data_IF_236380685424
#
_entry.id   IF_236380685424
#
_cell.length_a   1.000
_cell.length_b   1.000
_cell.length_c   1.000
_cell.angle_alpha   90.00
_cell.angle_beta   90.00
_cell.angle_gamma   90.00
#
_symmetry.space_group_name_H-M   'P 1'
#
loop_
_entity.id
_entity.type
_entity.pdbx_description
1 polymer ?
#
# COMPACT_ATOMS: atom_id res chain seq x y z
N UNK A 1 -31.14 -47.75 -17.18
CA UNK A 1 -30.31 -46.30 -18.35
C UNK A 1 -29.65 -45.40 -16.99
N UNK A 2 -28.88 -45.07 -17.53
CA UNK A 2 -28.68 -44.24 -16.66
C UNK A 2 -28.90 -43.05 -17.06
N UNK A 3 -29.77 -42.38 -15.57
CA UNK A 3 -30.11 -40.77 -15.81
C UNK A 3 -29.37 -40.17 -16.21
N UNK A 4 -29.31 -38.74 -16.83
CA UNK A 4 -28.01 -37.81 -17.26
C UNK A 4 -28.97 -36.91 -15.86
N UNK A 5 -27.60 -36.15 -15.45
CA UNK A 5 -28.00 -34.76 -13.98
C UNK A 5 -27.07 -33.59 -14.07
N UNK A 6 -27.68 -32.73 -13.50
CA UNK A 6 -27.01 -31.62 -13.54
C UNK A 6 -26.34 -31.06 -11.93
N UNK A 7 -25.51 -30.83 -11.68
CA UNK A 7 -24.82 -30.03 -10.08
C UNK A 7 -24.71 -28.70 -10.67
N UNK A 8 -25.47 -28.15 -9.37
CA UNK A 8 -25.87 -26.68 -9.03
C UNK A 8 -24.96 -26.70 -7.48
N UNK A 9 -24.08 -25.66 -7.61
CA UNK A 9 -23.21 -25.29 -6.92
C UNK A 9 -23.39 -23.37 -6.55
N UNK A 10 -23.82 -23.48 -5.39
CA UNK A 10 -23.76 -21.49 -4.85
C UNK A 10 -22.48 -21.40 -3.98
N UNK A 11 -21.88 -20.41 -3.90
CA UNK A 11 -20.81 -20.89 -3.34
C UNK A 11 -20.96 -19.27 -2.74
N UNK A 12 -20.98 -19.17 -1.37
CA UNK A 12 -20.92 -17.91 -0.78
C UNK A 12 -19.64 -18.09 0.55
N UNK A 13 -19.53 -17.23 0.78
CA UNK A 13 -18.09 -16.39 1.94
C UNK A 13 -18.28 -17.40 3.30
N UNK A 14 -19.45 -18.32 3.65
CA UNK A 14 -19.91 -18.88 4.80
C UNK A 14 -20.42 -19.97 4.33
N UNK A 15 -21.08 -20.05 3.15
CA UNK A 15 -21.57 -21.62 2.71
C UNK A 15 -21.89 -21.97 1.69
N UNK A 16 -21.53 -23.19 0.77
CA UNK A 16 -21.96 -23.67 -0.26
C UNK A 16 -23.10 -24.61 -0.18
N UNK A 17 -24.26 -23.88 -1.16
CA UNK A 17 -25.38 -24.16 -1.38
C UNK A 17 -25.31 -25.48 -2.58
N UNK A 18 -25.78 -26.70 -2.14
CA UNK A 18 -25.68 -27.50 -3.92
C UNK A 18 -27.40 -27.89 -3.98
N UNK A 19 -27.25 -28.19 -5.41
CA UNK A 19 -28.86 -28.98 -6.13
C UNK A 19 -28.29 -29.81 -6.88
N UNK A 20 -28.93 -31.05 -6.68
CA UNK A 20 -28.63 -32.14 -7.61
C UNK A 20 -29.91 -32.16 -8.70
N UNK A 21 -30.38 -32.10 -10.17
CA UNK A 21 -30.93 -31.97 -10.56
C UNK A 21 -31.36 -32.93 -11.97
N UNK A 22 -32.34 -33.76 -12.25
CA UNK A 22 -32.34 -34.53 -13.05
C UNK A 22 -32.85 -33.55 -14.75
N UNK A 23 -33.00 -34.43 -15.60
CA UNK A 23 -33.52 -33.26 -16.68
C UNK A 23 -34.66 -33.00 -16.85
N UNK A 24 -35.48 -33.49 -16.15
CA UNK A 24 -36.95 -33.93 -16.40
C UNK A 24 -37.05 -32.82 -14.73
N UNK A 25 -36.02 -32.00 -14.43
CA UNK A 25 -36.37 -30.84 -13.25
C UNK A 25 -36.28 -31.54 -11.92
N UNK A 26 -36.86 -32.88 -11.61
CA UNK A 26 -37.02 -33.46 -10.67
C UNK A 26 -35.33 -33.72 -9.85
N UNK A 27 -35.79 -33.40 -8.10
CA UNK A 27 -34.62 -33.53 -7.55
C UNK A 27 -34.15 -34.83 -7.00
N UNK A 28 -33.25 -35.64 -7.35
CA UNK A 28 -33.27 -37.13 -6.98
C UNK A 28 -33.05 -37.16 -4.99
N UNK A 29 -33.81 -38.62 -4.58
CA UNK A 29 -33.15 -38.38 -3.37
C UNK A 29 -32.44 -39.89 -3.46
N UNK A 30 -31.70 -39.90 -2.07
CA UNK A 30 -30.69 -40.74 -1.94
C UNK A 30 -30.69 -41.37 -0.27
N UNK A 31 -30.65 -42.68 -0.07
CA UNK A 31 -30.41 -43.02 1.13
C UNK A 31 -28.98 -42.68 1.58
N UNK A 32 -28.87 -42.13 2.48
CA UNK A 32 -27.36 -41.85 3.15
C UNK A 32 -26.94 -40.96 4.65
N UNK A 33 -25.69 -41.47 5.45
CA UNK A 33 -25.47 -41.33 6.77
C UNK A 33 -25.45 -39.74 6.58
N UNK A 34 -26.06 -39.24 7.62
CA UNK A 34 -25.98 -37.72 7.93
C UNK A 34 -25.37 -37.77 9.22
N UNK A 35 -23.94 -36.80 9.14
CA UNK A 35 -23.57 -36.62 10.27
C UNK A 35 -24.28 -35.88 11.43
N UNK A 36 -23.73 -36.43 12.50
CA UNK A 36 -24.02 -36.33 13.88
C UNK A 36 -25.47 -37.03 14.03
N UNK A 37 -25.31 -37.98 13.15
CA UNK A 37 -26.29 -39.53 13.48
C UNK A 37 -26.04 -40.51 14.36
N UNK A 38 -26.37 -40.20 15.46
CA UNK A 38 -25.87 -41.90 16.40
C UNK A 38 -26.44 -42.86 15.91
N UNK A 39 -27.82 -42.71 15.60
CA UNK A 39 -28.47 -44.10 15.25
C UNK A 39 -27.95 -44.82 14.33
N UNK A 40 -26.84 -44.72 13.26
CA UNK A 40 -26.24 -45.59 12.21
C UNK A 40 -27.52 -45.38 10.87
N UNK A 41 -29.04 -44.94 11.17
CA UNK A 41 -29.68 -45.34 10.46
C UNK A 41 -29.46 -44.14 8.82
N UNK A 42 -29.82 -44.89 7.74
CA UNK A 42 -29.60 -44.29 6.49
C UNK A 42 -30.88 -43.41 6.33
N UNK A 43 -30.99 -42.60 6.07
CA UNK A 43 -31.98 -40.99 6.21
C UNK A 43 -32.07 -40.78 4.91
N UNK A 44 -33.03 -41.24 3.86
CA UNK A 44 -33.66 -41.09 2.52
C UNK A 44 -33.71 -39.17 2.55
N UNK A 45 -32.84 -39.03 1.56
CA UNK A 45 -32.66 -37.13 1.33
C UNK A 45 -32.58 -36.81 0.18
N UNK A 46 -33.17 -35.12 0.00
CA UNK A 46 -33.38 -34.87 -1.49
C UNK A 46 -32.03 -34.62 -1.59
N UNK A 47 -31.31 -34.58 -2.93
CA UNK A 47 -29.82 -34.16 -3.10
C UNK A 47 -29.59 -32.27 -3.04
N UNK A 48 -30.34 -31.74 -2.42
CA UNK A 48 -30.36 -30.24 -2.38
C UNK A 48 -29.82 -30.13 -0.72
N UNK A 49 -29.52 -28.89 -0.68
CA UNK A 49 -28.48 -28.62 0.85
C UNK A 49 -27.45 -27.71 0.51
N UNK A 50 -27.10 -27.13 1.86
CA UNK A 50 -26.32 -26.49 2.15
C UNK A 50 -25.44 -26.67 3.10
N UNK A 51 -23.88 -26.68 3.15
CA UNK A 51 -22.91 -26.66 3.94
C UNK A 51 -22.52 -25.25 4.35
N UNK A 52 -22.66 -25.26 6.15
CA UNK A 52 -22.07 -24.08 7.16
C UNK A 52 -21.05 -23.95 6.94
N UNK A 53 -20.12 -23.29 7.19
CA UNK A 53 -18.91 -23.14 7.34
C UNK A 53 -18.70 -21.31 7.98
N UNK A 54 -17.07 -21.74 8.80
CA UNK A 54 -16.50 -20.41 9.68
C UNK A 54 -16.46 -19.15 8.30
N UNK A 55 -16.85 -17.80 8.35
CA UNK A 55 -17.03 -16.99 7.41
C UNK A 55 -15.44 -17.02 6.92
N UNK A 56 -14.81 -17.03 5.89
CA UNK A 56 -14.00 -16.83 4.94
C UNK A 56 -13.53 -15.24 4.74
N UNK A 57 -12.82 -15.01 6.02
CA UNK A 57 -11.49 -13.46 5.41
C UNK A 57 -11.40 -12.97 4.08
N UNK A 58 -12.46 -12.06 4.16
CA UNK A 58 -11.97 -11.14 2.40
C UNK A 58 -10.40 -10.91 2.22
N UNK A 59 -10.58 -10.91 0.69
CA UNK A 59 -8.82 -10.44 0.42
C UNK A 59 -8.58 -9.37 0.90
N UNK A 60 -9.72 -8.55 1.41
CA UNK A 60 -9.15 -7.01 1.42
C UNK A 60 -8.32 -6.66 1.92
N UNK A 61 -8.22 -6.97 3.15
CA UNK A 61 -6.79 -6.52 4.40
C UNK A 61 -5.30 -6.81 3.22
N UNK A 62 -5.59 -7.84 2.84
CA UNK A 62 -4.34 -8.33 1.88
C UNK A 62 -4.17 -7.65 0.75
N UNK A 63 -5.35 -7.07 -0.09
CA UNK A 63 -5.35 -6.06 -1.33
C UNK A 63 -4.99 -4.53 -0.54
N UNK A 64 -5.40 -4.26 0.50
CA UNK A 64 -4.62 -2.87 1.30
C UNK A 64 -3.30 -2.89 1.56
N UNK A 65 -2.89 -4.33 2.25
CA UNK A 65 -1.08 -4.23 3.04
C UNK A 65 -0.45 -4.42 1.51
N UNK A 66 -1.15 -5.48 0.61
CA UNK A 66 -0.01 -5.46 -0.73
C UNK A 66 -0.09 -3.91 -1.47
N UNK A 67 -1.40 -3.16 -1.65
CA UNK A 67 -1.18 -1.92 -2.14
C UNK A 67 0.23 -0.46 -1.31
N UNK A 68 -0.53 -0.96 -0.39
CA UNK A 68 0.62 0.00 0.77
C UNK A 68 1.84 -0.42 0.39
N UNK A 69 2.57 -1.19 0.89
CA UNK A 69 3.88 -2.06 0.30
C UNK A 69 4.79 -1.64 -0.65
N UNK A 70 3.74 -1.77 -2.04
CA UNK A 70 3.71 -1.46 -3.29
C UNK A 70 4.03 0.02 -3.63
N UNK A 71 3.50 0.88 -3.11
CA UNK A 71 3.33 2.66 -2.80
C UNK A 71 4.69 2.98 -2.29
N UNK A 72 4.47 2.31 -1.33
CA UNK A 72 6.52 2.37 -0.03
C UNK A 72 7.37 1.92 -0.94
N UNK A 73 7.13 0.78 -1.81
CA UNK A 73 8.47 0.69 -2.83
C UNK A 73 8.86 1.44 -3.33
N UNK A 74 7.59 1.91 -4.55
CA UNK A 74 7.45 2.81 -5.54
C UNK A 74 8.06 4.25 -5.20
N UNK A 75 7.84 4.70 -3.82
CA UNK A 75 8.75 6.05 -3.21
C UNK A 75 9.42 5.97 -2.95
N UNK A 76 10.33 4.83 -2.35
CA UNK A 76 11.82 4.65 -1.45
C UNK A 76 12.56 4.52 -3.17
N UNK A 77 12.26 4.05 -4.22
CA UNK A 77 12.93 3.48 -5.22
C UNK A 77 13.02 5.63 -5.84
N UNK A 78 11.87 6.08 -6.35
CA UNK A 78 12.42 7.44 -6.33
C UNK A 78 12.84 8.28 -5.80
N UNK A 79 12.49 7.99 -4.64
CA UNK A 79 13.95 9.28 -3.92
C UNK A 79 15.30 8.09 -3.93
N UNK A 80 15.30 7.47 -3.86
CA UNK A 80 16.79 6.55 -4.18
C UNK A 80 17.41 6.72 -5.69
N UNK A 81 16.33 7.40 -6.42
CA UNK A 81 16.66 7.44 -7.66
C UNK A 81 17.46 9.21 -7.94
N UNK A 82 16.75 9.85 -7.15
CA UNK A 82 16.73 11.44 -7.30
C UNK A 82 18.31 11.72 -6.32
N UNK A 83 18.34 10.85 -5.09
CA UNK A 83 19.40 10.33 -4.25
C UNK A 83 20.82 10.49 -5.45
N UNK A 84 20.80 9.60 -6.25
CA UNK A 84 22.13 8.77 -7.14
C UNK A 84 22.35 10.12 -8.20
N UNK A 85 21.75 10.90 -8.56
CA UNK A 85 21.65 12.22 -9.74
C UNK A 85 22.30 13.21 -8.67
N UNK A 86 22.14 13.03 -7.75
CA UNK A 86 22.30 14.27 -6.49
C UNK A 86 23.63 14.43 -6.10
N UNK A 87 24.13 12.54 -6.16
CA UNK A 87 25.11 12.13 -4.86
C UNK A 87 26.46 12.93 -5.45
N UNK A 88 27.01 12.77 -6.45
CA UNK A 88 28.44 13.81 -6.75
C UNK A 88 28.23 15.27 -6.54
N UNK A 89 27.19 15.81 -7.26
CA UNK A 89 27.09 17.32 -7.13
C UNK A 89 26.86 18.25 -5.28
N UNK A 90 26.05 17.29 -4.74
CA UNK A 90 26.15 17.41 -3.26
C UNK A 90 27.42 16.98 -2.48
N UNK A 91 27.73 15.71 -2.61
CA UNK A 91 28.85 15.55 -2.31
C UNK A 91 30.46 16.45 -2.19
N UNK A 92 29.81 17.34 -3.53
CA UNK A 92 31.21 18.76 -3.48
C UNK A 92 31.17 19.51 -2.81
N UNK A 93 29.51 20.13 -2.65
CA UNK A 93 29.49 20.99 -1.27
C UNK A 93 29.54 20.65 -0.09
N UNK A 94 28.91 19.15 0.25
CA UNK A 94 28.78 18.84 1.92
C UNK A 94 28.95 17.26 1.75
N UNK A 95 30.01 17.15 1.73
CA UNK A 95 30.31 15.62 2.05
C UNK A 95 29.16 14.48 2.19
N UNK A 96 29.19 14.96 3.76
CA UNK A 96 27.99 14.45 4.79
C UNK A 96 26.56 14.48 4.73
N UNK A 97 26.01 15.42 3.92
CA UNK A 97 24.63 16.37 3.45
C UNK A 97 23.66 15.11 3.54
N UNK A 98 23.95 14.08 2.62
CA UNK A 98 22.84 12.52 2.85
C UNK A 98 23.00 11.48 3.76
N UNK A 99 24.22 11.81 4.70
CA UNK A 99 24.20 10.85 5.77
C UNK A 99 22.96 11.42 6.88
N UNK A 100 23.60 12.89 6.97
CA UNK A 100 23.10 13.61 8.24
C UNK A 100 21.61 13.58 8.33
N UNK A 101 21.04 13.81 6.65
CA UNK A 101 19.19 13.66 6.62
C UNK A 101 19.03 12.29 6.67
N UNK A 102 19.70 11.23 6.57
CA UNK A 102 19.05 9.72 6.90
C UNK A 102 19.50 9.73 8.26
N UNK A 103 19.86 10.44 9.04
CA UNK A 103 19.92 10.24 10.56
C UNK A 103 19.28 11.12 10.76
N UNK A 104 18.73 12.24 10.30
CA UNK A 104 17.56 13.25 10.76
C UNK A 104 16.30 12.70 12.00
N UNK A 105 15.83 11.30 11.96
CA UNK A 105 15.06 10.71 12.68
C UNK A 105 15.68 9.98 13.80
N UNK A 106 17.10 10.05 14.07
CA UNK A 106 17.66 9.21 14.99
C UNK A 106 17.77 10.49 15.88
N UNK A 107 17.74 10.02 17.68
CA UNK A 107 17.93 10.50 18.62
C UNK A 107 19.48 11.09 18.50
N UNK A 108 19.55 12.35 19.60
CA UNK A 108 21.16 12.59 19.26
C UNK A 108 22.20 12.23 19.52
N UNK A 109 22.32 11.10 20.34
CA UNK A 109 23.31 9.94 21.54
C UNK A 109 23.51 9.33 19.85
N UNK A 110 22.40 8.74 18.97
CA UNK A 110 22.62 7.75 18.33
C UNK A 110 23.31 8.59 16.77
N UNK A 111 23.53 9.66 16.18
CA UNK A 111 24.23 10.57 15.20
C UNK A 111 25.20 10.78 15.08
N UNK A 112 25.84 9.76 13.85
CA UNK A 112 27.06 9.92 13.80
C UNK A 112 27.90 11.32 13.00
N UNK A 113 27.35 12.18 12.43
CA UNK A 113 27.81 13.12 11.82
C UNK A 113 27.40 14.69 12.27
N UNK A 114 26.29 15.05 12.45
CA UNK A 114 26.03 15.91 13.49
C UNK A 114 24.60 16.11 14.06
N UNK A 115 24.35 17.00 14.54
CA UNK A 115 22.90 17.34 15.04
C UNK A 115 21.85 18.02 14.21
N UNK A 116 22.52 18.90 13.57
CA UNK A 116 21.64 19.70 12.90
C UNK A 116 21.51 18.60 11.28
N UNK A 117 20.39 18.79 10.38
CA UNK A 117 20.49 17.51 9.43
C UNK A 117 21.23 18.47 8.12
N UNK A 118 20.50 19.91 8.08
CA UNK A 118 20.83 20.24 6.61
C UNK A 118 21.88 21.19 6.20
N UNK A 119 22.31 21.53 7.15
CA UNK A 119 23.57 22.67 7.55
C UNK A 119 24.37 21.97 8.20
N UNK A 120 24.92 21.56 9.10
CA UNK A 120 25.15 20.60 10.46
C UNK A 120 25.94 21.76 11.03
N UNK A 121 25.36 23.20 10.65
CA UNK A 121 25.55 24.02 11.98
C UNK A 121 24.30 24.91 12.24
N UNK A 122 24.14 24.84 13.97
CA UNK A 122 22.57 25.38 14.47
C UNK A 122 22.50 26.96 13.97
N UNK A 123 23.15 28.06 13.91
CA UNK A 123 22.98 29.11 13.56
C UNK A 123 22.40 29.33 11.93
N UNK A 124 23.25 28.70 10.86
CA UNK A 124 22.73 28.26 9.61
C UNK A 124 21.69 27.66 9.32
N UNK A 125 20.93 26.57 10.51
CA UNK A 125 19.49 25.58 10.56
C UNK A 125 18.76 26.38 10.71
N UNK A 126 18.99 27.61 12.30
CA UNK A 126 17.76 28.56 12.78
C UNK A 126 17.53 29.40 11.82
N UNK A 127 18.60 29.78 10.95
CA UNK A 127 18.31 30.60 10.01
C UNK A 127 17.77 30.43 8.55
N UNK A 128 17.93 29.19 8.43
CA UNK A 128 17.29 28.39 7.39
C UNK A 128 15.26 28.01 7.51
N UNK A 129 14.71 28.13 8.76
CA UNK A 129 13.70 27.90 9.18
C UNK A 129 13.17 29.06 9.97
N UNK A 130 13.81 30.09 10.13
CA UNK A 130 13.29 31.51 10.09
C UNK A 130 12.87 31.68 8.85
N UNK A 131 13.98 31.43 7.56
CA UNK A 131 13.03 31.85 6.15
C UNK A 131 12.28 31.23 5.90
N UNK A 132 12.49 29.94 6.23
CA UNK A 132 11.43 28.63 5.45
C UNK A 132 10.34 28.28 6.45
N UNK A 133 9.88 28.53 7.02
CA UNK A 133 9.14 28.24 8.51
C UNK A 133 8.18 26.47 7.75
N UNK A 134 8.09 26.24 6.61
CA UNK A 134 7.51 25.12 6.12
C UNK A 134 8.45 24.81 4.64
N UNK A 135 8.30 23.37 4.44
CA UNK A 135 9.16 23.07 2.76
C UNK A 135 8.15 23.78 1.96
N UNK A 136 6.84 24.15 1.97
CA UNK A 136 6.15 24.94 1.23
C UNK A 136 6.72 25.97 0.71
N UNK A 137 7.41 26.94 1.60
CA UNK A 137 7.55 28.29 1.32
C UNK A 137 9.37 27.96 0.81
N UNK A 138 9.72 27.00 0.97
CA UNK A 138 11.25 26.96 0.04
C UNK A 138 10.56 26.66 -1.09
N UNK A 139 9.91 25.87 -1.59
CA UNK A 139 9.31 25.21 -2.68
C UNK A 139 9.13 26.75 -3.83
N UNK A 140 8.23 27.32 -2.89
CA UNK A 140 7.49 28.97 -3.34
C UNK A 140 8.62 29.69 -3.93
N UNK A 141 9.65 29.93 -3.17
CA UNK A 141 10.73 30.29 -3.25
C UNK A 141 11.61 30.43 -4.32
N UNK A 142 12.18 28.86 -4.78
CA UNK A 142 12.73 28.09 -5.47
C UNK A 142 12.17 28.38 -7.13
N UNK A 143 10.80 28.13 -7.54
CA UNK A 143 9.88 28.28 -8.27
C UNK A 143 9.82 29.90 -8.54
N UNK A 144 10.04 31.05 -7.84
CA UNK A 144 10.09 32.28 -7.90
C UNK A 144 11.37 32.69 -8.02
N UNK A 145 12.71 32.24 -7.82
CA UNK A 145 14.10 33.00 -7.82
C UNK A 145 14.63 32.45 -9.47
N UNK A 146 15.51 33.66 -9.71
CA UNK A 146 16.03 33.29 -11.06
C UNK A 146 17.59 33.20 -10.57
N UNK A 147 18.22 32.87 -9.35
CA UNK A 147 19.62 33.50 -8.81
C UNK A 147 19.86 31.69 -9.00
N UNK A 148 20.60 31.47 -8.73
CA UNK A 148 21.60 30.31 -8.43
C UNK A 148 21.01 30.59 -7.09
N UNK A 149 20.45 28.44 -6.30
CA UNK A 149 20.42 28.11 -5.17
C UNK A 149 20.95 27.23 -4.73
N UNK A 150 21.58 26.95 -3.41
CA UNK A 150 21.97 26.01 -2.65
C UNK A 150 21.19 24.57 -2.99
N UNK A 151 22.51 23.95 -3.53
CA UNK A 151 21.94 22.69 -3.91
C UNK A 151 21.27 21.85 -3.11
N UNK A 152 21.35 21.72 -1.62
CA UNK A 152 20.93 21.45 -0.75
C UNK A 152 19.47 21.77 -0.46
N UNK A 153 19.93 22.55 -0.73
CA UNK A 153 17.93 23.14 -0.52
C UNK A 153 16.86 22.86 -2.02
N UNK A 154 17.65 22.66 -3.31
CA UNK A 154 17.09 22.46 -4.47
C UNK A 154 16.36 20.96 -3.96
N UNK A 155 17.60 19.94 -3.64
CA UNK A 155 17.71 18.98 -2.83
C UNK A 155 16.60 18.60 -2.87
N UNK A 156 16.02 19.14 -1.24
CA UNK A 156 15.31 18.93 -0.20
C UNK A 156 13.36 19.71 -1.30
N UNK A 157 13.90 20.22 -1.73
CA UNK A 157 12.28 20.34 -2.44
C UNK A 157 11.43 19.81 -3.21
N UNK A 158 12.59 18.96 -4.31
CA UNK A 158 12.48 17.90 -5.12
C UNK A 158 12.32 16.89 -4.26
N UNK A 159 12.73 16.75 -3.48
CA UNK A 159 12.90 15.16 -2.63
C UNK A 159 11.36 15.30 -1.94
N UNK A 160 10.92 15.94 -1.60
CA UNK A 160 9.74 16.41 -0.85
C UNK A 160 8.43 16.53 -2.12
N UNK A 161 8.51 17.07 -3.61
CA UNK A 161 7.56 17.03 -4.16
C UNK A 161 8.01 15.18 -4.31
N UNK A 162 8.84 14.97 -5.02
CA UNK A 162 8.85 13.19 -5.22
C UNK A 162 8.69 12.51 -4.27
N UNK A 163 8.18 12.66 -2.97
CA UNK A 163 7.76 11.51 -1.93
C UNK A 163 6.37 12.14 -1.91
N UNK A 164 5.91 13.27 -2.36
CA UNK A 164 4.16 13.34 -1.90
C UNK A 164 3.54 13.77 -3.19
N UNK A 165 3.97 13.46 -4.42
CA UNK A 165 3.44 13.36 -5.22
C UNK A 165 2.46 12.94 -5.32
N UNK A 166 1.25 13.22 -5.86
CA UNK A 166 0.00 12.16 -6.33
C UNK A 166 0.00 11.10 -7.43
N UNK A 167 -0.69 10.58 -7.77
CA UNK A 167 -0.93 9.80 -8.71
C UNK A 167 -1.73 10.45 -10.65
N UNK A 168 -0.24 10.39 -10.89
CA UNK A 168 -0.77 10.85 -12.43
C UNK A 168 -1.60 9.69 -13.57
N UNK A 169 -2.58 9.00 -12.77
CA UNK A 169 -3.02 7.91 -13.68
C UNK A 169 -4.26 8.25 -13.91
N UNK A 170 -4.75 9.71 -14.08
CA UNK A 170 -6.20 10.08 -14.70
C UNK A 170 -5.67 11.73 -15.17
N UNK A 171 -6.42 11.34 -16.32
CA UNK A 171 -6.21 11.90 -17.33
C UNK A 171 -7.85 13.04 -17.03
N UNK A 172 -7.66 14.30 -15.77
CA UNK A 172 -9.34 14.48 -15.72
C UNK A 172 -8.96 15.69 -14.98
N UNK A 173 -9.76 16.70 -15.42
CA UNK A 173 -9.66 17.70 -14.49
C UNK A 173 -10.42 17.33 -12.57
N UNK A 174 -9.71 17.51 -11.87
CA UNK A 174 -9.92 17.48 -10.19
C UNK A 174 -10.67 18.52 -10.25
N UNK A 175 -12.14 18.71 -10.32
CA UNK A 175 -12.79 20.12 -9.53
C UNK A 175 -12.89 19.45 -8.12
N UNK A 176 -12.04 19.98 -7.32
CA UNK A 176 -12.61 20.33 -5.74
C UNK A 176 -14.13 21.03 -5.51
N UNK A 177 -15.00 20.54 -5.78
CA UNK A 177 -16.13 20.33 -4.90
C UNK A 177 -15.76 20.10 -3.81
#
# INVERSE_FOLDING_TARGET
>A
MRKEYSIGLDIGTNSVGYAVIYHDFTVPAKKMKVLGNTDKKNIKKNLIGSVIFDEGSTASDRRLSRGARRRYTRRSYRLNTLQRFFDEPLSAVDPNFLARLKESFLVEGDKQYAKHPIFANEAQEKAYHEKFPTIYHLRKFLANTKEQADLRLVYLALAHIIKYRGHFLIDGQLNAD
#
